data_IF_868110938077
#
_entry.id   IF_868110938077
#
_cell.length_a   1.000
_cell.length_b   1.000
_cell.length_c   1.000
_cell.angle_alpha   90.00
_cell.angle_beta   90.00
_cell.angle_gamma   90.00
#
_symmetry.space_group_name_H-M   'P 1'
#
loop_
_entity.id
_entity.type
_entity.pdbx_description
1 polymer ?
#
# COMPACT_ATOMS: atom_id res chain seq x y z
N UNK A 1 16.31 -0.31 10.32
CA UNK A 1 15.55 0.41 10.18
C UNK A 1 15.23 1.14 11.51
N UNK A 2 14.96 2.75 11.49
CA UNK A 2 13.98 3.44 12.64
C UNK A 2 12.51 3.35 12.69
N UNK A 3 11.80 3.55 13.51
CA UNK A 3 10.80 3.93 13.40
C UNK A 3 10.19 5.38 13.79
N UNK A 4 8.81 5.76 13.63
CA UNK A 4 8.08 6.72 14.23
C UNK A 4 6.70 6.62 14.79
N UNK A 5 5.66 6.87 14.96
CA UNK A 5 4.38 6.71 15.01
C UNK A 5 3.44 8.18 14.29
N UNK A 6 2.91 7.75 13.67
CA UNK A 6 1.70 8.96 12.96
C UNK A 6 0.21 8.23 13.45
N UNK A 7 -0.27 9.63 14.03
CA UNK A 7 -2.16 9.31 14.25
C UNK A 7 -2.56 9.89 13.03
N UNK A 8 -3.27 8.65 12.48
CA UNK A 8 -4.42 8.99 12.20
C UNK A 8 -5.81 8.71 12.13
N UNK A 9 -7.03 8.87 11.14
CA UNK A 9 -7.55 8.24 11.58
C UNK A 9 -7.74 6.67 11.56
N UNK A 10 -7.24 6.22 11.11
CA UNK A 10 -7.33 4.70 11.36
C UNK A 10 -6.28 4.63 12.76
N UNK A 11 -6.02 5.00 13.57
CA UNK A 11 -4.93 4.90 15.19
C UNK A 11 -3.64 5.34 14.77
N UNK A 12 -2.91 5.11 14.96
CA UNK A 12 -1.47 4.81 15.69
C UNK A 12 -0.71 4.37 13.96
N UNK A 13 0.04 4.75 12.70
CA UNK A 13 0.45 3.93 12.04
C UNK A 13 2.08 4.12 12.31
N UNK A 14 2.42 2.56 12.19
CA UNK A 14 3.87 2.93 12.29
C UNK A 14 4.79 3.08 11.00
N UNK A 15 5.51 4.05 11.23
CA UNK A 15 6.67 4.36 9.95
C UNK A 15 7.65 4.16 9.91
N UNK A 16 8.54 3.39 9.21
CA UNK A 16 9.90 2.63 9.18
C UNK A 16 10.65 3.41 8.64
N UNK A 17 11.91 4.21 8.18
CA UNK A 17 12.71 4.33 7.36
C UNK A 17 14.30 3.64 8.13
N UNK A 18 14.71 3.99 6.08
CA UNK A 18 15.87 3.45 6.33
C UNK A 18 16.96 4.06 5.28
N UNK A 19 18.11 4.17 5.08
CA UNK A 19 18.93 4.85 4.16
C UNK A 19 18.56 6.24 3.44
N UNK A 20 17.53 7.06 4.08
CA UNK A 20 16.93 7.73 3.79
C UNK A 20 15.41 7.75 3.12
N UNK A 21 15.23 6.97 2.97
CA UNK A 21 13.51 6.39 2.24
C UNK A 21 12.78 6.01 3.03
N UNK A 22 11.62 5.83 2.85
CA UNK A 22 10.23 4.92 3.50
C UNK A 22 10.29 3.66 3.48
N UNK A 23 10.46 2.80 4.12
CA UNK A 23 10.47 1.54 4.27
C UNK A 23 9.59 0.80 4.78
N UNK A 24 8.58 1.53 5.56
CA UNK A 24 7.83 0.56 5.61
C UNK A 24 6.31 1.76 6.37
N UNK A 25 5.34 1.04 6.21
CA UNK A 25 4.03 2.10 7.06
C UNK A 25 2.78 0.90 7.26
N UNK A 26 2.62 0.64 8.26
CA UNK A 26 1.63 -0.49 9.02
C UNK A 26 0.73 -0.08 9.75
N UNK A 27 -0.40 -0.35 9.66
CA UNK A 27 -1.85 -0.10 10.67
C UNK A 27 -1.51 -0.68 11.95
N UNK A 28 -2.17 -0.27 12.75
CA UNK A 28 -2.41 -1.04 14.10
C UNK A 28 -2.69 -2.27 14.63
N UNK A 29 -2.08 -3.13 14.41
CA UNK A 29 -1.77 -4.68 14.39
C UNK A 29 -2.07 -5.52 13.05
N UNK A 30 -1.34 -4.53 12.31
CA UNK A 30 -1.34 -5.55 10.26
C UNK A 30 0.25 -6.55 10.87
N UNK A 31 -0.51 -7.38 10.18
CA UNK A 31 0.78 -8.50 10.24
C UNK A 31 1.81 -8.16 9.39
N UNK A 32 3.19 -8.34 9.17
CA UNK A 32 4.16 -8.28 9.05
C UNK A 32 4.88 -7.22 9.53
N UNK A 33 4.59 -6.17 10.36
CA UNK A 33 5.11 -5.02 11.17
C UNK A 33 6.04 -6.03 11.73
N UNK A 34 7.60 -5.58 11.27
CA UNK A 34 8.78 -5.97 12.14
C UNK A 34 8.44 -5.35 13.87
N UNK A 35 9.39 -6.28 14.81
CA UNK A 35 9.41 -6.26 15.98
C UNK A 35 10.91 -5.87 16.36
N UNK A 36 11.23 -5.17 17.56
CA UNK A 36 12.21 -4.99 17.49
C UNK A 36 13.26 -3.15 17.47
N UNK A 37 11.56 -2.68 16.23
CA UNK A 37 12.37 -1.46 15.83
C UNK A 37 12.86 -0.58 16.67
N UNK A 38 13.92 -0.12 15.95
CA UNK A 38 14.29 1.58 17.51
C UNK A 38 13.76 2.38 16.96
N UNK A 39 12.97 3.45 18.18
CA UNK A 39 12.60 4.52 17.94
C UNK A 39 13.88 5.77 17.39
N UNK A 40 13.01 6.70 16.27
CA UNK A 40 14.13 7.81 15.84
C UNK A 40 13.51 8.67 14.98
N UNK A 41 14.47 9.43 14.74
CA UNK A 41 13.63 10.58 13.41
C UNK A 41 14.56 10.31 12.42
N UNK A 42 14.03 10.97 11.32
CA UNK A 42 14.39 10.76 10.10
C UNK A 42 13.70 12.16 9.08
N UNK A 43 14.19 12.28 8.23
CA UNK A 43 13.80 13.57 7.29
C UNK A 43 12.35 13.14 6.63
N UNK A 44 12.28 11.80 5.60
CA UNK A 44 11.65 11.11 5.05
C UNK A 44 10.41 11.09 6.09
N UNK A 45 10.22 11.16 7.75
CA UNK A 45 9.05 10.69 8.11
C UNK A 45 8.47 12.30 8.32
N UNK A 46 9.09 13.44 8.26
CA UNK A 46 8.29 14.39 8.05
C UNK A 46 7.23 14.54 6.74
N UNK A 47 8.30 14.42 5.50
CA UNK A 47 7.38 14.85 4.22
C UNK A 47 6.08 13.62 4.44
N UNK A 48 6.66 12.24 4.69
CA UNK A 48 5.56 11.74 4.92
C UNK A 48 4.15 11.48 5.65
N UNK A 49 4.33 11.81 6.72
CA UNK A 49 3.57 13.12 7.75
C UNK A 49 2.75 13.70 6.92
N UNK A 50 3.44 14.93 6.46
CA UNK A 50 3.01 15.77 5.56
C UNK A 50 1.69 15.18 3.99
N UNK A 51 2.88 14.36 3.31
CA UNK A 51 1.98 13.41 2.42
C UNK A 51 0.41 12.59 3.21
N UNK A 52 0.46 12.27 4.22
CA UNK A 52 -0.52 11.30 5.06
C UNK A 52 -1.83 12.35 5.61
N UNK A 53 -1.32 13.41 5.87
CA UNK A 53 -2.43 14.97 6.35
C UNK A 53 -2.87 15.38 5.06
N UNK A 54 -2.36 15.32 3.87
CA UNK A 54 -3.13 15.52 2.64
C UNK A 54 -3.78 14.94 2.14
N UNK A 55 -3.60 13.42 1.67
CA UNK A 55 -4.01 12.57 1.98
C UNK A 55 -5.72 12.40 2.64
N UNK A 56 -5.28 12.41 4.19
CA UNK A 56 -6.35 12.33 4.83
C UNK A 56 -7.24 13.19 4.97
N UNK A 57 -7.02 14.85 4.54
CA UNK A 57 -7.59 15.68 4.24
C UNK A 57 -8.52 15.64 2.57
N UNK A 58 -8.29 14.73 2.46
CA UNK A 58 -8.94 14.42 0.94
C UNK A 58 -8.44 15.18 -0.31
N UNK A 59 -7.32 15.30 0.12
CA UNK A 59 -5.93 15.73 -1.10
C UNK A 59 -5.46 14.56 -1.90
N UNK A 60 -5.44 14.47 -2.95
CA UNK A 60 -4.46 13.24 -3.88
C UNK A 60 -3.15 13.56 -4.24
N UNK A 61 -2.12 13.26 -3.11
CA UNK A 61 -0.92 13.33 -3.09
C UNK A 61 -0.36 12.34 -3.96
N UNK A 62 0.69 12.52 -4.84
CA UNK A 62 1.12 11.57 -5.48
C UNK A 62 2.68 10.76 -4.15
N UNK A 63 2.53 9.78 -4.43
CA UNK A 63 3.46 8.83 -3.64
C UNK A 63 4.87 8.51 -3.91
N UNK A 64 5.05 9.52 -5.65
CA UNK A 64 6.09 9.01 -6.21
C UNK A 64 6.93 10.27 -5.41
N UNK A 65 6.18 11.37 -5.15
CA UNK A 65 7.16 12.46 -4.35
C UNK A 65 7.76 11.60 -3.00
N UNK A 66 7.62 10.60 -2.63
CA UNK A 66 8.51 10.13 -1.44
C UNK A 66 9.35 9.50 -2.19
N UNK A 67 10.51 9.27 -1.10
CA UNK A 67 11.54 8.02 -1.46
C UNK A 67 10.96 7.01 -0.89
N UNK A 68 10.51 5.90 -1.49
CA UNK A 68 10.20 5.18 -1.28
C UNK A 68 11.03 4.03 -1.42
N UNK A 69 11.11 3.01 -0.53
CA UNK A 69 12.08 1.69 -0.14
C UNK A 69 11.77 0.35 0.18
N UNK A 70 10.36 0.06 -0.25
CA UNK A 70 9.90 -0.81 0.20
C UNK A 70 10.75 -2.43 0.04
N UNK A 71 11.11 -3.53 1.16
CA UNK A 71 11.68 -4.62 0.83
C UNK A 71 10.66 -5.94 0.36
N UNK A 72 11.32 -6.22 -0.91
CA UNK A 72 10.76 -7.37 -0.80
C UNK A 72 11.72 -7.96 -2.73
N UNK A 73 11.08 -9.28 -3.15
CA UNK A 73 10.93 -9.90 -3.81
C UNK A 73 11.20 -9.04 -5.56
N UNK A 74 11.61 -9.75 -6.21
CA UNK A 74 11.94 -8.99 -7.75
C UNK A 74 10.24 -8.66 -8.13
N UNK A 75 9.85 -10.01 -8.44
CA UNK A 75 8.44 -9.75 -8.25
C UNK A 75 7.32 -8.93 -8.03
N UNK A 76 7.54 -9.38 -6.28
CA UNK A 76 6.85 -7.97 -5.47
C UNK A 76 7.22 -6.67 -5.65
N UNK A 77 8.40 -6.22 -6.08
CA UNK A 77 8.69 -5.04 -6.49
C UNK A 77 8.21 -4.68 -7.63
N UNK A 78 8.02 -5.57 -8.54
CA UNK A 78 7.21 -5.64 -10.02
C UNK A 78 5.46 -5.16 -9.69
N UNK A 79 4.95 -5.98 -8.86
CA UNK A 79 3.71 -5.96 -8.47
C UNK A 79 3.63 -4.14 -7.75
N UNK A 80 4.26 -4.08 -6.90
CA UNK A 80 3.85 -2.41 -5.83
C UNK A 80 4.41 -1.31 -6.93
N UNK A 81 4.58 -1.82 -7.88
CA UNK A 81 5.41 -0.64 -8.98
C UNK A 81 4.01 -0.42 -9.63
N UNK A 82 3.52 -1.74 -10.03
CA UNK A 82 1.66 -1.01 -10.82
C UNK A 82 0.76 -0.73 -9.89
N UNK A 83 0.79 -0.88 -8.62
CA UNK A 83 0.31 -0.50 -7.73
C UNK A 83 0.22 0.96 -7.76
N UNK A 84 1.17 1.78 -7.94
CA UNK A 84 1.66 3.32 -7.61
C UNK A 84 0.99 3.47 -9.13
N UNK A 85 0.65 2.72 -9.83
CA UNK A 85 0.14 3.53 -11.51
C UNK A 85 -1.59 3.64 -11.44
N UNK A 86 -2.29 3.39 -9.89
CA UNK A 86 -3.42 3.36 -9.71
C UNK A 86 -3.91 4.40 -9.05
N UNK A 87 -4.60 5.12 -9.68
CA UNK A 87 -4.62 6.93 -9.38
C UNK A 87 -5.95 7.14 -7.96
N UNK A 88 -5.65 7.99 -7.25
CA UNK A 88 -6.76 8.31 -5.94
C UNK A 88 -8.19 8.04 -6.79
N UNK A 89 -9.21 7.63 -5.59
CA UNK A 89 -10.50 7.40 -6.81
C UNK A 89 -10.73 6.26 -7.46
N UNK A 90 -9.80 5.46 -7.73
CA UNK A 90 -9.55 4.14 -8.59
C UNK A 90 -9.40 2.93 -8.42
N UNK A 91 -10.24 1.63 -9.11
CA UNK A 91 -9.51 0.86 -8.76
C UNK A 91 -9.03 -0.31 -9.63
N UNK A 92 -8.28 -1.58 -9.13
CA UNK A 92 -8.24 -2.30 -10.19
C UNK A 92 -8.45 -3.96 -9.77
N UNK A 93 -8.42 -4.93 -10.78
CA UNK A 93 -8.81 -6.19 -9.77
C UNK A 93 -7.52 -6.84 -10.14
N UNK A 94 -7.12 -8.34 -9.02
CA UNK A 94 -6.33 -9.01 -9.59
C UNK A 94 -5.76 -9.53 -10.43
N UNK A 95 -6.77 -9.98 -11.03
CA UNK A 95 -6.75 -10.19 -12.58
C UNK A 95 -6.16 -9.57 -13.38
N UNK A 96 -6.73 -7.88 -13.45
CA UNK A 96 -6.07 -7.12 -14.47
C UNK A 96 -4.48 -6.97 -14.12
N UNK A 97 -4.33 -6.81 -12.36
CA UNK A 97 -2.51 -6.95 -12.47
C UNK A 97 -1.80 -8.08 -13.17
N UNK A 98 -2.30 -8.93 -12.71
CA UNK A 98 -2.13 -10.62 -13.49
C UNK A 98 -2.02 -10.42 -15.01
N UNK A 99 -3.26 -10.02 -15.80
CA UNK A 99 -3.21 -9.87 -16.56
C UNK A 99 -1.49 -9.13 -17.53
N UNK A 100 -1.41 -8.13 -16.93
CA UNK A 100 -0.66 -6.99 -17.25
C UNK A 100 0.99 -7.88 -16.51
N UNK A 101 1.41 -8.11 -15.78
CA UNK A 101 2.10 -8.99 -15.17
C UNK A 101 2.93 -9.65 -16.51
N UNK A 102 1.86 -10.74 -16.68
CA UNK A 102 1.57 -11.67 -17.55
C UNK A 102 2.09 -11.32 -19.31
N UNK A 103 1.24 -10.06 -19.59
CA UNK A 103 2.38 -8.89 -20.64
C UNK A 103 3.21 -8.90 -20.83
N UNK A 104 3.72 -8.22 -19.65
CA UNK A 104 5.13 -7.64 -19.47
C UNK A 104 6.20 -8.52 -19.84
N UNK A 105 5.93 -10.02 -19.53
CA UNK A 105 7.16 -10.87 -19.35
C UNK A 105 6.60 -12.40 -20.58
N UNK A 106 5.60 -11.19 -21.52
CA UNK A 106 5.34 -12.57 -23.03
C UNK A 106 4.60 -13.46 -22.35
N UNK A 107 4.12 -13.80 -21.27
CA UNK A 107 3.44 -15.06 -21.29
C UNK A 107 1.93 -15.24 -21.27
N UNK A 108 1.40 -16.02 -21.44
CA UNK A 108 0.42 -16.37 -22.05
C UNK A 108 -1.09 -16.16 -21.07
N UNK A 109 -0.26 -16.62 -19.51
CA UNK A 109 -0.76 -16.47 -17.70
C UNK A 109 -0.09 -16.33 -16.82
N UNK A 110 -0.52 -15.78 -15.58
CA UNK A 110 0.24 -15.40 -14.72
C UNK A 110 -0.84 -15.70 -13.30
N UNK A 111 -0.52 -16.69 -12.51
CA UNK A 111 -0.97 -16.81 -11.49
C UNK A 111 -1.98 -15.98 -10.67
N UNK A 112 -2.89 -15.40 -10.73
CA UNK A 112 -4.20 -14.36 -9.97
C UNK A 112 -3.74 -13.95 -8.21
N UNK A 113 -2.94 -15.55 -7.93
CA UNK A 113 -2.85 -16.08 -6.29
C UNK A 113 -1.66 -15.33 -5.96
N UNK A 114 -0.49 -15.42 -7.14
CA UNK A 114 0.67 -15.01 -6.61
C UNK A 114 0.66 -13.47 -6.46
N UNK A 115 0.23 -12.71 -7.83
CA UNK A 115 -0.31 -11.53 -7.64
C UNK A 115 -0.95 -10.88 -6.23
N UNK A 116 -2.08 -11.64 -5.79
CA UNK A 116 -2.65 -11.56 -4.57
C UNK A 116 -1.78 -11.23 -3.17
N UNK A 117 -0.88 -12.54 -3.27
CA UNK A 117 0.07 -12.29 -2.22
C UNK A 117 0.99 -11.73 -2.10
N UNK A 118 1.18 -11.21 -3.11
CA UNK A 118 2.26 -10.11 -3.48
C UNK A 118 1.71 -8.70 -3.51
N UNK A 119 0.41 -8.42 -3.43
CA UNK A 119 -0.35 -7.35 -2.88
C UNK A 119 -0.41 -7.38 -1.40
N UNK A 120 -1.03 -8.58 -0.67
CA UNK A 120 -1.01 -8.51 0.84
C UNK A 120 0.48 -8.74 1.46
N UNK A 121 1.81 -8.59 0.83
CA UNK A 121 2.93 -8.27 1.12
C UNK A 121 3.58 -7.10 1.48
N UNK A 122 2.83 -6.03 0.57
CA UNK A 122 3.18 -4.69 0.42
C UNK A 122 3.44 -4.14 1.88
N UNK A 123 5.10 -3.96 1.99
CA UNK A 123 5.05 -3.14 3.86
C UNK A 123 4.68 -1.94 3.53
N UNK A 124 3.98 -0.86 2.68
CA UNK A 124 4.30 0.42 2.79
C UNK A 124 2.62 1.02 2.39
N UNK A 125 1.56 0.39 3.53
CA UNK A 125 0.05 0.35 3.08
C UNK A 125 0.14 2.29 3.06
N UNK A 126 -1.76 2.06 2.53
CA UNK A 126 -1.81 3.70 1.88
C UNK A 126 -1.08 4.13 0.95
N UNK A 127 0.20 4.25 0.96
CA UNK A 127 1.24 5.16 0.02
C UNK A 127 1.09 4.09 -0.98
N UNK A 128 1.58 2.88 -0.96
CA UNK A 128 1.16 2.02 -1.85
C UNK A 128 0.23 1.74 -2.16
N UNK A 129 -1.17 1.85 -3.07
CA UNK A 129 -2.52 2.06 -2.70
C UNK A 129 -2.63 0.27 -2.77
N UNK A 130 -2.26 -0.24 -2.15
CA UNK A 130 -2.97 -2.44 -2.07
C UNK A 130 -4.20 -2.48 -2.04
N UNK A 131 -4.60 -1.12 -1.29
CA UNK A 131 -6.74 -0.81 -1.08
C UNK A 131 -7.27 -0.71 -2.21
N UNK A 132 -6.74 -0.48 -3.39
CA UNK A 132 -7.25 -0.41 -4.56
C UNK A 132 -7.24 -1.42 -5.47
N UNK A 133 -6.97 -2.23 -4.60
CA UNK A 133 -7.03 -3.80 -5.89
C UNK A 133 -8.38 -4.73 -5.01
N UNK A 134 -9.27 -4.99 -5.78
CA UNK A 134 -10.94 -5.63 -5.59
C UNK A 134 -10.53 -6.86 -6.40
N UNK A 135 -11.12 -7.53 -6.00
CA UNK A 135 -11.62 -9.18 -6.73
C UNK A 135 -12.45 -8.46 -7.77
N UNK A 136 -13.14 -10.03 -8.78
CA UNK A 136 -13.90 -9.80 -9.73
C UNK A 136 -14.79 -8.96 -9.39
N UNK A 137 -15.69 -8.10 -10.31
CA UNK A 137 -16.26 -7.62 -10.43
C UNK A 137 -16.71 -6.94 -9.19
N UNK A 138 -15.97 -6.18 -8.57
CA UNK A 138 -15.44 -4.99 -7.45
C UNK A 138 -15.37 -5.73 -6.30
N UNK A 139 -15.66 -6.68 -6.30
CA UNK A 139 -15.72 -7.49 -4.88
C UNK A 139 -14.91 -7.06 -3.67
N UNK A 140 -15.08 -6.75 -2.45
CA UNK A 140 -14.44 -6.78 -1.61
C UNK A 140 -13.70 -8.00 -1.40
N UNK A 141 -12.24 -7.69 -0.87
CA UNK A 141 -11.33 -9.01 -0.62
C UNK A 141 -10.52 -8.63 0.12
N UNK A 142 -9.54 -9.56 0.95
CA UNK A 142 -9.02 -9.12 1.64
C UNK A 142 -7.93 -8.06 2.00
N UNK A 143 -7.36 -7.55 2.95
CA UNK A 143 -6.56 -6.57 3.48
C UNK A 143 -5.77 -6.78 4.42
N UNK A 144 -4.54 -6.61 4.75
CA UNK A 144 -3.47 -6.87 5.47
C UNK A 144 -3.38 -6.15 7.06
N UNK A 145 -4.16 -4.77 6.61
CA UNK A 145 -4.80 -3.89 7.81
C UNK A 145 -5.54 -4.35 8.36
N UNK A 146 -6.54 -5.14 7.70
CA UNK A 146 -8.11 -5.29 8.30
C UNK A 146 -9.06 -4.98 7.08
N UNK A 147 -10.36 -5.62 7.17
CA UNK A 147 -11.31 -5.05 6.24
C UNK A 147 -12.01 -3.91 6.51
N UNK A 148 -11.68 -3.62 7.85
CA UNK A 148 -12.46 -2.37 8.35
C UNK A 148 -11.99 -1.04 8.00
N UNK A 149 -10.85 -1.00 7.87
CA UNK A 149 -9.00 0.16 7.36
C UNK A 149 -9.42 0.08 5.43
N UNK A 150 -9.67 -1.20 4.96
CA UNK A 150 -9.83 -1.30 3.66
C UNK A 150 -11.17 -0.53 3.24
N UNK A 151 -12.25 -0.65 3.86
CA UNK A 151 -13.40 -0.46 3.84
C UNK A 151 -13.50 1.50 3.89
N UNK A 152 -12.54 1.78 5.04
CA UNK A 152 -12.27 3.55 5.32
C UNK A 152 -11.90 3.69 4.24
N UNK A 153 -10.65 3.45 3.78
CA UNK A 153 -9.73 3.99 2.86
C UNK A 153 -10.62 4.40 1.36
N UNK A 154 -11.02 2.96 0.74
CA UNK A 154 -12.09 3.29 -0.42
C UNK A 154 -13.21 4.17 -0.06
N UNK A 155 -13.92 4.43 1.05
CA UNK A 155 -15.03 4.98 1.46
C UNK A 155 -14.54 7.03 1.31
N UNK A 156 -13.17 6.68 2.14
CA UNK A 156 -12.56 8.21 2.08
C UNK A 156 -12.10 8.58 0.37
N UNK A 157 -11.73 7.67 -0.22
CA UNK A 157 -10.91 8.13 -1.50
C UNK A 157 -12.71 8.33 -2.34
N UNK A 158 -13.97 8.07 -1.71
CA UNK A 158 -15.21 8.00 -3.03
C UNK A 158 -15.83 6.22 -3.28
N UNK A 159 -14.94 5.49 -3.31
CA UNK A 159 -14.96 4.26 -4.22
C UNK A 159 -15.81 3.57 -3.67
N UNK A 160 -16.59 3.22 -4.77
CA UNK A 160 -17.88 2.06 -4.51
C UNK A 160 -17.32 0.51 -4.34
N UNK A 161 -17.57 -0.63 -3.72
CA UNK A 161 -17.52 -1.68 -3.90
C UNK A 161 -18.55 -3.02 -3.57
N UNK A 162 -18.27 -4.32 -3.67
CA UNK A 162 -19.39 -5.23 -3.80
C UNK A 162 -18.61 -5.89 -2.81
N UNK A 163 -19.58 -5.87 -1.28
CA UNK A 163 -18.61 -6.42 -0.01
C UNK A 163 -20.21 -7.48 0.79
#
# INVERSE_FOLDING_TARGET
MIVTLFRSPLGALTLAAEDGALAGLWLPGQKGCPQGLTPGDAPVFSAAGDWLRRYFAGEAPDPRALPLSPRGSAFSQEVWRLLLDIPYGRTTTYGALSARIAAAHGLAHMSAQAVGGAVGRNPISIIIPCHRVLGADGALTGYAGGLDAKRFLLAHEGIGYRG
#
